data_IF_401781613435
#
_entry.id   IF_401781613435
#
_cell.length_a   1.000
_cell.length_b   1.000
_cell.length_c   1.000
_cell.angle_alpha   90.00
_cell.angle_beta   90.00
_cell.angle_gamma   90.00
#
_symmetry.space_group_name_H-M   'P 1'
#
loop_
_entity.id
_entity.type
_entity.pdbx_description
1 polymer ?
#
# COMPACT_ATOMS: atom_id res chain seq x y z
N UNK A 1 -4.81 8.91 8.08
CA UNK A 1 -6.30 8.29 7.30
C UNK A 1 -5.59 8.52 5.91
N UNK A 2 -5.97 7.14 5.44
CA UNK A 2 -5.49 7.31 3.88
C UNK A 2 -6.27 7.86 2.90
N UNK A 3 -5.37 8.21 2.14
CA UNK A 3 -6.02 8.81 0.50
C UNK A 3 -5.22 8.95 -0.64
N UNK A 4 -6.01 9.05 -1.68
CA UNK A 4 -5.68 8.86 -3.47
C UNK A 4 -3.75 9.91 -2.68
N UNK A 5 -3.18 9.83 -3.86
CA UNK A 5 -2.08 10.75 -3.88
C UNK A 5 -1.16 10.37 -3.03
N UNK A 6 -1.32 10.05 -2.07
CA UNK A 6 -0.36 10.00 -0.45
C UNK A 6 0.86 8.68 -1.34
N UNK A 7 1.99 8.71 -0.91
CA UNK A 7 3.22 8.00 -1.43
C UNK A 7 3.14 6.85 0.02
N UNK A 8 3.47 5.66 -0.15
CA UNK A 8 3.54 4.85 0.99
C UNK A 8 5.03 3.79 1.06
N UNK A 9 5.52 3.17 1.42
CA UNK A 9 6.55 2.13 1.60
C UNK A 9 5.90 1.10 2.05
N UNK A 10 5.94 -0.34 1.71
CA UNK A 10 5.24 -1.10 2.03
C UNK A 10 6.05 -2.29 3.07
N UNK A 11 6.21 -2.29 3.59
CA UNK A 11 6.78 -2.86 4.97
C UNK A 11 7.04 -4.27 5.24
N UNK A 12 6.00 -5.04 5.03
CA UNK A 12 5.53 -6.41 4.92
C UNK A 12 4.27 -6.78 4.40
N UNK A 13 3.84 -7.37 3.30
CA UNK A 13 2.91 -8.21 3.11
C UNK A 13 2.67 -9.33 3.12
N UNK A 14 1.45 -9.56 3.82
CA UNK A 14 1.23 -11.30 3.97
C UNK A 14 1.10 -11.85 2.71
N UNK A 15 1.71 -13.25 2.84
CA UNK A 15 1.68 -14.06 1.47
C UNK A 15 2.48 -13.34 0.67
N UNK A 16 3.22 -12.12 0.42
CA UNK A 16 4.21 -11.83 -0.73
C UNK A 16 5.44 -11.11 -0.25
N UNK A 17 6.42 -11.55 0.36
CA UNK A 17 7.29 -11.75 0.91
C UNK A 17 8.28 -10.37 -0.42
N UNK A 18 7.85 -10.43 -1.79
CA UNK A 18 8.46 -9.71 -2.43
C UNK A 18 8.05 -8.32 -2.75
N UNK A 19 7.68 -8.22 -1.97
CA UNK A 19 6.22 -6.71 -1.78
C UNK A 19 7.18 -5.84 -0.68
N UNK A 20 8.06 -6.52 0.15
CA UNK A 20 8.39 -5.58 1.31
C UNK A 20 9.26 -4.95 1.04
N UNK A 21 9.53 -3.06 1.07
CA UNK A 21 10.22 -2.37 0.38
C UNK A 21 10.05 -1.63 -0.71
N UNK A 22 8.73 -1.94 -1.13
CA UNK A 22 8.11 -1.22 -2.49
C UNK A 22 7.36 0.09 -2.10
N UNK A 23 8.06 0.67 -2.78
CA UNK A 23 7.33 2.14 -2.78
C UNK A 23 6.34 3.04 -3.83
N UNK A 24 5.35 3.62 -3.87
CA UNK A 24 4.49 3.97 -4.37
C UNK A 24 3.15 5.05 -4.02
N UNK A 25 2.70 5.33 -4.93
CA UNK A 25 1.54 6.25 -4.91
C UNK A 25 -0.28 5.57 -4.30
N UNK A 26 -0.75 5.89 -3.67
CA UNK A 26 -1.65 5.35 -3.66
C UNK A 26 -2.93 5.78 -5.01
N UNK A 27 -3.17 4.99 -6.05
CA UNK A 27 -4.17 5.78 -6.89
C UNK A 27 -6.19 5.42 -6.70
N UNK A 28 -6.06 4.34 -5.67
CA UNK A 28 -7.62 4.27 -5.42
C UNK A 28 -7.81 3.51 -4.41
N UNK A 29 -8.49 3.67 -3.26
CA UNK A 29 -9.31 2.92 -2.22
C UNK A 29 -10.30 2.20 -2.48
N UNK A 30 -10.58 0.85 -2.63
CA UNK A 30 -11.44 0.38 -2.65
C UNK A 30 -12.63 0.34 -1.48
N UNK A 31 -14.25 -0.01 -1.68
CA UNK A 31 -15.09 -0.56 -0.36
C UNK A 31 -14.84 -0.96 0.56
N UNK A 32 -13.65 -2.01 -0.05
CA UNK A 32 -13.15 -2.78 1.59
C UNK A 32 -12.01 -2.21 1.99
N UNK A 33 -11.48 -0.80 1.94
CA UNK A 33 -10.72 0.36 2.19
C UNK A 33 -9.11 -0.87 1.86
N UNK A 34 -9.35 -1.04 0.60
CA UNK A 34 -7.38 -1.94 -0.21
C UNK A 34 -7.17 -0.69 -0.38
N UNK A 35 -5.76 -0.66 -0.31
CA UNK A 35 -4.96 0.34 -0.97
C UNK A 35 -4.21 -0.05 -2.27
N UNK A 36 -4.80 0.69 -3.43
CA UNK A 36 -4.43 0.13 -4.84
C UNK A 36 -3.72 1.44 -5.62
N UNK A 37 -2.72 1.17 -5.95
CA UNK A 37 -1.33 2.44 -5.86
C UNK A 37 -0.22 1.49 -7.04
N UNK A 38 0.70 2.37 -7.30
CA UNK A 38 2.06 2.20 -8.63
C UNK A 38 2.86 0.96 -7.74
N UNK A 39 2.72 0.75 -6.57
CA UNK A 39 3.75 -0.57 -6.44
C UNK A 39 3.07 -2.09 -6.80
N UNK A 40 2.75 -2.18 -7.48
CA UNK A 40 2.10 -3.29 -8.15
C UNK A 40 0.85 -3.61 -8.39
N UNK A 41 0.14 -5.08 -8.72
CA UNK A 41 -0.61 -5.44 -9.27
C UNK A 41 -1.52 -5.82 -8.20
N UNK A 42 -0.98 -5.94 -6.44
CA UNK A 42 -1.55 -6.37 -5.62
C UNK A 42 -1.61 -4.64 -4.75
N UNK A 43 -3.49 -5.18 -4.19
CA UNK A 43 -3.62 -4.19 -3.05
C UNK A 43 -3.13 -4.76 -1.47
N UNK A 44 -2.90 -3.02 -1.11
CA UNK A 44 -2.35 -3.48 0.04
C UNK A 44 -3.85 -3.72 1.08
N UNK A 45 -3.66 -4.38 2.08
CA UNK A 45 -4.76 -4.54 2.88
C UNK A 45 -4.48 -4.55 4.43
N UNK A 46 -4.47 -3.08 4.60
CA UNK A 46 -4.73 -2.46 6.17
C UNK A 46 -4.59 -3.52 7.34
N UNK A 47 -5.59 -4.13 6.99
CA UNK A 47 -5.63 -5.50 8.31
C UNK A 47 -4.89 -6.23 8.50
N UNK A 48 -3.73 -6.23 7.27
CA UNK A 48 -3.27 -7.91 7.47
C UNK A 48 -1.52 -7.09 7.20
N UNK A 49 -1.67 -6.36 6.13
CA UNK A 49 0.15 -5.85 5.73
C UNK A 49 0.37 -4.44 6.71
N UNK A 50 1.59 -4.39 6.69
CA UNK A 50 2.02 -3.02 7.02
C UNK A 50 3.00 -2.02 6.33
N UNK A 51 2.62 -1.00 6.36
CA UNK A 51 3.13 0.23 5.38
C UNK A 51 3.24 1.25 5.78
N UNK A 52 3.47 2.82 5.90
CA UNK A 52 4.45 3.58 6.33
C UNK A 52 3.89 4.47 5.12
N UNK A 53 3.63 5.82 5.96
CA UNK A 53 3.29 6.81 4.77
C UNK A 53 4.95 7.84 4.83
N UNK A 54 5.20 8.16 3.50
CA UNK A 54 6.61 8.75 3.50
C UNK A 54 6.07 10.27 3.02
N UNK A 55 6.87 10.44 3.35
CA UNK A 55 6.76 12.36 3.76
C UNK A 55 7.90 13.09 2.26
N UNK A 56 7.13 13.93 1.55
CA UNK A 56 7.92 14.11 0.33
C UNK A 56 8.63 15.82 1.17
#
# INVERSE_FOLDING_TARGET
MEKVGQKIRIIDMDGEPNYAGREGVITHIDDMGHLHGTWGGLAVVPEADSYEFIKE
#
